data_IF_994212995901
#
_entry.id   IF_994212995901
#
_cell.length_a   1.000
_cell.length_b   1.000
_cell.length_c   1.000
_cell.angle_alpha   90.00
_cell.angle_beta   90.00
_cell.angle_gamma   90.00
#
_symmetry.space_group_name_H-M   'P 1'
#
loop_
_entity.id
_entity.type
_entity.pdbx_description
1 polymer ?
#
# COMPACT_ATOMS: atom_id res chain seq x y z
N UNK A 1 -6.55 -15.09 -4.25
CA UNK A 1 -7.51 -13.91 -4.16
C UNK A 1 -7.62 -12.58 -5.13
N UNK A 2 -8.34 -12.43 -6.22
CA UNK A 2 -8.27 -10.63 -6.93
C UNK A 2 -9.42 -10.50 -5.88
N UNK A 3 -8.63 -9.34 -5.21
CA UNK A 3 -10.34 -8.31 -4.34
C UNK A 3 -9.72 -6.94 -5.36
N UNK A 4 -10.45 -6.07 -4.81
CA UNK A 4 -10.17 -4.40 -4.92
C UNK A 4 -9.71 -4.08 -3.67
N UNK A 5 -8.17 -3.71 -3.45
CA UNK A 5 -7.88 -3.10 -2.38
C UNK A 5 -7.35 -1.63 -1.85
N UNK A 6 -7.34 -0.99 -0.99
CA UNK A 6 -6.48 0.03 -0.83
C UNK A 6 -5.29 -0.31 -0.73
N UNK A 7 -4.22 0.14 -0.69
CA UNK A 7 -2.97 -0.24 -0.75
C UNK A 7 -2.17 1.41 0.08
N UNK A 8 -1.17 1.66 0.97
CA UNK A 8 -0.17 2.62 1.21
C UNK A 8 0.88 1.96 0.58
N UNK A 9 1.18 2.56 -0.55
CA UNK A 9 2.48 1.96 -1.00
C UNK A 9 3.79 3.24 -0.44
N UNK A 10 4.84 2.74 0.21
CA UNK A 10 6.13 3.22 0.37
C UNK A 10 7.31 3.23 -0.87
N UNK A 11 7.91 4.30 -1.44
CA UNK A 11 8.74 4.45 -2.39
C UNK A 11 9.96 5.55 -2.09
N UNK A 12 11.11 4.52 -2.14
CA UNK A 12 12.65 4.97 -2.02
C UNK A 12 13.14 4.90 -3.10
N UNK A 13 13.68 6.09 -3.89
CA UNK A 13 14.56 5.95 -4.64
C UNK A 13 13.85 6.02 -5.89
N UNK A 14 12.24 5.63 -6.31
CA UNK A 14 11.64 5.18 -7.05
C UNK A 14 11.22 3.87 -7.14
N UNK A 15 11.53 3.04 -5.95
CA UNK A 15 11.20 1.53 -6.02
C UNK A 15 10.42 1.51 -4.76
N UNK A 16 9.64 0.35 -5.14
CA UNK A 16 8.38 0.00 -3.83
C UNK A 16 9.28 -0.57 -2.65
N UNK A 17 9.57 -0.34 -1.68
CA UNK A 17 9.79 -0.78 -0.52
C UNK A 17 9.08 -2.06 0.45
N UNK A 18 8.08 -0.72 0.51
CA UNK A 18 6.86 -1.65 1.57
C UNK A 18 5.67 -0.89 1.17
N UNK A 19 4.88 -2.06 1.33
CA UNK A 19 3.61 -1.88 0.88
C UNK A 19 2.36 -2.47 1.81
N UNK A 20 1.06 -1.79 1.94
CA UNK A 20 0.21 -2.10 3.48
C UNK A 20 -0.99 -2.05 3.08
N UNK A 21 -2.13 -2.71 3.28
CA UNK A 21 -3.36 -2.67 2.47
C UNK A 21 -4.12 -2.08 3.89
N UNK A 22 -4.98 -1.53 3.50
CA UNK A 22 -6.04 -0.56 4.82
C UNK A 22 -7.24 -0.82 3.99
N UNK A 23 -8.39 -0.72 4.98
CA UNK A 23 -9.63 -0.69 5.09
C UNK A 23 -10.61 -0.09 4.39
N UNK A 24 -9.70 1.43 4.09
CA UNK A 24 -10.39 2.55 3.05
C UNK A 24 -9.48 3.21 2.74
N UNK A 25 -9.68 3.85 1.62
CA UNK A 25 -9.64 5.36 1.14
C UNK A 25 -8.59 6.20 2.20
N UNK A 26 -10.08 6.29 3.00
CA UNK A 26 -9.65 7.72 3.85
C UNK A 26 -9.41 7.72 4.67
N UNK A 27 -8.72 6.28 5.46
CA UNK A 27 -7.51 5.85 6.22
C UNK A 27 -6.45 5.64 5.54
N UNK A 28 -6.35 5.42 4.18
CA UNK A 28 -4.76 5.33 3.42
C UNK A 28 -4.39 6.74 3.22
N UNK A 29 -5.29 7.86 3.29
CA UNK A 29 -5.25 9.34 2.94
C UNK A 29 -4.52 10.00 4.39
N UNK A 30 -5.13 9.18 5.30
CA UNK A 30 -4.71 9.73 6.77
C UNK A 30 -3.20 9.30 6.98
N UNK A 31 -3.41 7.96 6.75
CA UNK A 31 -1.92 7.64 7.39
C UNK A 31 -0.81 7.87 6.26
N UNK A 32 -0.94 8.16 5.00
CA UNK A 32 0.02 8.72 4.37
C UNK A 32 0.26 10.28 4.77
N UNK A 33 -0.65 11.14 5.31
CA UNK A 33 -0.59 12.33 5.60
C UNK A 33 0.47 12.41 6.78
N UNK A 34 0.47 11.44 7.59
CA UNK A 34 1.13 11.73 8.55
C UNK A 34 2.54 10.80 8.35
N UNK A 35 2.56 9.63 7.92
CA UNK A 35 3.98 9.29 7.43
C UNK A 35 5.36 10.67 6.40
N UNK A 36 4.58 11.39 5.49
CA UNK A 36 4.66 12.13 4.89
C UNK A 36 5.57 13.47 5.89
N UNK A 37 4.93 13.58 7.35
CA UNK A 37 5.63 14.40 8.23
C UNK A 37 6.83 14.20 8.83
N UNK A 38 7.64 12.90 8.38
CA UNK A 38 8.67 12.81 9.25
C UNK A 38 9.41 11.92 8.31
N UNK A 39 9.49 12.20 6.96
CA UNK A 39 10.53 11.77 6.40
C UNK A 39 11.21 12.29 5.27
N UNK A 40 12.06 12.38 4.94
CA UNK A 40 13.22 12.95 3.87
C UNK A 40 13.02 12.62 2.34
N UNK A 41 13.36 13.61 1.50
CA UNK A 41 13.06 13.77 0.37
C UNK A 41 12.80 12.81 -0.42
N UNK A 42 13.86 11.48 -0.19
CA UNK A 42 13.92 10.30 -1.15
C UNK A 42 12.86 9.77 -0.73
N UNK A 43 11.54 9.77 0.73
CA UNK A 43 10.65 8.87 0.57
C UNK A 43 9.32 9.49 0.09
N UNK A 44 8.46 8.40 -0.85
CA UNK A 44 7.52 8.94 -1.85
C UNK A 44 6.62 8.09 -0.77
N UNK A 45 5.30 8.67 -0.45
CA UNK A 45 4.21 7.78 0.24
C UNK A 45 2.86 7.59 -1.06
N UNK A 46 2.46 6.90 -1.83
CA UNK A 46 1.25 6.81 -2.66
C UNK A 46 0.07 5.85 -1.73
N UNK A 47 -0.96 6.28 -2.10
CA UNK A 47 -1.84 5.81 -2.36
C UNK A 47 -2.85 5.39 -3.43
N UNK A 48 -3.12 3.87 -3.55
CA UNK A 48 -3.34 3.22 -4.68
C UNK A 48 -4.83 2.77 -4.35
N UNK A 49 -5.86 2.72 -5.16
CA UNK A 49 -6.91 1.47 -5.16
C UNK A 49 -6.79 1.14 -6.75
N UNK A 50 -6.44 -0.30 -6.63
CA UNK A 50 -6.08 -1.15 -7.67
C UNK A 50 -6.65 -2.50 -7.31
N UNK A 51 -6.70 -3.65 -8.40
CA UNK A 51 -7.20 -4.80 -8.43
C UNK A 51 -5.92 -5.44 -7.73
N UNK A 52 -6.05 -6.47 -6.89
CA UNK A 52 -4.67 -6.82 -6.56
C UNK A 52 -4.69 -8.52 -6.23
N UNK A 53 -4.14 -9.24 -6.30
CA UNK A 53 -4.21 -10.83 -6.13
C UNK A 53 -3.32 -10.75 -4.76
N UNK A 54 -4.12 -10.94 -3.85
CA UNK A 54 -3.96 -11.33 -2.57
C UNK A 54 -3.48 -12.90 -2.09
N UNK A 55 -2.98 -13.14 -1.15
CA UNK A 55 -2.37 -14.51 -0.71
C UNK A 55 -2.41 -14.06 0.67
N UNK A 56 -3.48 -15.17 1.37
CA UNK A 56 -3.53 -15.66 3.28
C UNK A 56 -2.55 -16.31 3.42
N UNK A 57 -1.57 -15.63 4.12
CA UNK A 57 -0.99 -16.35 5.01
C UNK A 57 -1.25 -17.49 6.10
N UNK A 58 -0.29 -18.36 6.84
CA UNK A 58 -0.85 -19.21 7.52
C UNK A 58 -1.46 -18.21 8.52
N UNK A 59 -0.62 -16.98 8.91
CA UNK A 59 -0.93 -16.09 10.47
C UNK A 59 -2.36 -15.07 10.01
N UNK A 60 -2.98 -15.81 8.77
CA UNK A 60 -4.17 -15.23 8.38
C UNK A 60 -4.27 -13.43 8.06
N UNK A 61 -2.95 -12.72 7.82
CA UNK A 61 -2.59 -11.97 7.38
C UNK A 61 -2.75 -11.71 6.06
N UNK A 62 -2.81 -10.93 5.21
CA UNK A 62 -2.99 -10.63 3.72
C UNK A 62 -2.02 -10.09 3.27
N UNK A 63 -1.66 -10.49 2.32
CA UNK A 63 -0.13 -10.30 1.73
C UNK A 63 -0.45 -9.80 0.51
N UNK A 64 -0.32 -8.66 -0.71
CA UNK A 64 -0.24 -8.46 -1.75
C UNK A 64 0.96 -9.48 -3.03
N UNK A 65 0.44 -10.14 -3.69
CA UNK A 65 1.29 -10.97 -4.34
C UNK A 65 1.57 -9.97 -5.80
N UNK A 66 0.71 -9.22 -6.18
CA UNK A 66 0.53 -8.90 -7.33
C UNK A 66 -0.51 -7.59 -7.71
N UNK A 67 0.03 -6.36 -7.61
CA UNK A 67 -0.83 -5.25 -8.20
C UNK A 67 -0.90 -5.32 -9.48
N UNK A 68 -2.71 -5.23 -9.97
CA UNK A 68 -2.78 -5.59 -11.52
C UNK A 68 -3.54 -3.85 -11.40
N UNK A 69 -2.65 -2.89 -12.26
CA UNK A 69 -2.67 -1.67 -12.63
C UNK A 69 -2.95 -1.34 -13.72
N UNK A 70 -4.79 -1.55 -14.15
CA UNK A 70 -5.26 -1.18 -15.14
C UNK A 70 -5.08 0.51 -15.44
#
# INVERSE_FOLDING_TARGET
>A
MIETVFALLMFIDHEIKEHRIQDSLSVCLKHKRIAERSVSNNVLYKCIKSQAEIEINIDGTKTIKKLILK
#
